data_IF_929017603828
#
_entry.id   IF_929017603828
#
_cell.length_a   1.000
_cell.length_b   1.000
_cell.length_c   1.000
_cell.angle_alpha   90.00
_cell.angle_beta   90.00
_cell.angle_gamma   90.00
#
_symmetry.space_group_name_H-M   'P 1'
#
loop_
_entity.id
_entity.type
_entity.pdbx_description
1 polymer ?
#
# COMPACT_ATOMS: atom_id res chain seq x y z
N UNK A 1 -20.84 17.92 -25.42
CA UNK A 1 -19.00 17.84 -25.56
C UNK A 1 -18.59 17.36 -24.72
N UNK A 2 -17.92 15.73 -25.47
CA UNK A 2 -16.90 15.27 -24.31
C UNK A 2 -15.88 16.01 -24.72
N UNK A 3 -15.22 16.63 -23.60
CA UNK A 3 -13.91 16.69 -23.52
C UNK A 3 -12.68 15.05 -23.99
N UNK A 4 -12.52 15.60 -25.09
CA UNK A 4 -10.65 14.39 -25.24
C UNK A 4 -10.06 14.49 -23.74
N UNK A 5 -9.80 13.77 -22.99
CA UNK A 5 -8.67 13.40 -22.16
C UNK A 5 -7.02 13.10 -22.66
N UNK A 6 -6.17 13.25 -22.46
CA UNK A 6 -4.69 12.79 -22.81
C UNK A 6 -4.17 11.63 -21.42
N UNK A 7 -4.40 10.12 -21.69
CA UNK A 7 -4.09 9.67 -20.74
C UNK A 7 -2.64 9.32 -21.38
N UNK A 8 -2.00 9.23 -20.46
CA UNK A 8 -0.68 8.73 -20.33
C UNK A 8 -0.32 7.30 -19.45
N UNK A 9 -0.10 6.29 -20.62
CA UNK A 9 0.23 5.18 -20.02
C UNK A 9 -1.05 4.12 -21.28
N UNK A 10 -1.33 2.74 -21.23
CA UNK A 10 -1.82 1.73 -21.30
C UNK A 10 -3.74 1.93 -20.51
N UNK A 11 -4.55 2.41 -21.06
CA UNK A 11 -5.82 2.45 -19.95
C UNK A 11 -6.21 0.39 -20.26
N UNK A 12 -6.59 0.61 -18.74
CA UNK A 12 -6.60 -0.61 -17.77
C UNK A 12 -8.53 -1.13 -17.93
N UNK A 13 -8.92 -0.24 -17.66
CA UNK A 13 -10.36 -0.25 -16.72
C UNK A 13 -10.98 1.18 -16.78
N UNK A 14 -12.33 1.60 -16.53
CA UNK A 14 -13.04 2.46 -16.38
C UNK A 14 -14.60 2.40 -15.17
N UNK A 15 -14.46 2.60 -14.27
CA UNK A 15 -15.70 2.70 -13.68
C UNK A 15 -16.70 4.07 -13.63
N UNK A 16 -17.93 3.92 -13.57
CA UNK A 16 -18.63 4.86 -13.49
C UNK A 16 -19.56 4.72 -12.26
N UNK A 17 -19.15 5.81 -11.58
CA UNK A 17 -19.43 5.74 -9.89
C UNK A 17 -21.23 7.03 -9.75
N UNK A 18 -22.06 6.49 -8.94
CA UNK A 18 -22.80 7.40 -8.38
C UNK A 18 -23.05 7.01 -7.00
N UNK A 19 -22.30 7.84 -6.42
CA UNK A 19 -22.60 7.98 -4.27
C UNK A 19 -24.53 8.61 -4.36
N UNK A 20 -24.35 8.08 -3.35
CA UNK A 20 -25.82 8.33 -2.59
C UNK A 20 -26.17 9.59 -2.32
N UNK A 21 -24.97 10.69 -2.50
CA UNK A 21 -25.09 12.37 -1.94
C UNK A 21 -25.75 12.69 -4.10
N UNK A 22 -25.50 11.89 -4.56
CA UNK A 22 -25.82 12.50 -6.12
C UNK A 22 -25.10 12.57 -6.70
N UNK A 23 -23.64 12.69 -6.30
CA UNK A 23 -22.30 12.76 -7.61
C UNK A 23 -22.14 11.75 -7.95
N UNK A 24 -21.76 12.07 -9.44
CA UNK A 24 -21.30 11.14 -10.34
C UNK A 24 -19.85 11.07 -10.57
N UNK A 25 -19.15 10.15 -10.80
CA UNK A 25 -17.55 10.16 -11.20
C UNK A 25 -17.18 9.00 -11.76
N UNK A 26 -15.71 9.01 -12.85
CA UNK A 26 -15.56 8.76 -13.36
C UNK A 26 -14.27 8.16 -12.83
N UNK A 27 -13.93 6.98 -12.48
CA UNK A 27 -12.38 6.56 -12.52
C UNK A 27 -11.73 5.88 -13.30
N UNK A 28 -10.87 6.31 -13.81
CA UNK A 28 -9.93 5.35 -15.01
C UNK A 28 -8.82 5.54 -14.53
N UNK A 29 -8.52 3.75 -14.78
CA UNK A 29 -7.04 3.36 -14.28
C UNK A 29 -6.47 3.15 -15.46
N UNK A 30 -5.08 3.46 -15.80
CA UNK A 30 -3.71 3.35 -16.49
C UNK A 30 -3.13 2.92 -15.99
N UNK A 31 -2.12 1.71 -16.86
CA UNK A 31 -0.93 0.95 -16.70
C UNK A 31 0.32 1.54 -17.66
N UNK A 32 1.42 1.96 -16.53
CA UNK A 32 2.84 2.64 -17.17
C UNK A 32 3.63 1.51 -17.67
N UNK A 33 4.43 2.27 -18.16
CA UNK A 33 5.41 1.47 -18.96
C UNK A 33 6.45 1.07 -17.47
N UNK A 34 6.78 1.49 -16.05
CA UNK A 34 7.68 1.40 -15.06
C UNK A 34 7.07 -0.20 -14.14
N UNK A 35 5.99 -0.66 -15.00
CA UNK A 35 4.92 -1.53 -14.02
C UNK A 35 3.70 -0.77 -13.34
N UNK A 36 3.41 0.53 -13.14
CA UNK A 36 3.31 0.84 -11.69
C UNK A 36 1.28 1.29 -12.79
N UNK A 37 0.55 1.76 -11.76
CA UNK A 37 -0.39 2.04 -12.02
C UNK A 37 -0.72 3.17 -11.70
N UNK A 38 -2.06 3.62 -12.02
CA UNK A 38 -2.77 5.42 -11.50
C UNK A 38 -4.06 5.19 -11.66
N UNK A 39 -4.43 5.67 -11.23
CA UNK A 39 -6.57 6.64 -11.31
C UNK A 39 -6.33 7.71 -11.49
N UNK A 40 -6.76 8.24 -12.43
CA UNK A 40 -7.30 9.47 -12.86
C UNK A 40 -8.91 9.49 -12.42
N UNK A 41 -8.88 10.71 -11.45
CA UNK A 41 -10.23 10.74 -10.75
C UNK A 41 -11.26 11.86 -11.55
N UNK A 42 -12.12 12.14 -12.10
CA UNK A 42 -13.50 12.79 -12.83
C UNK A 42 -14.55 13.10 -11.82
N UNK A 43 -14.99 14.25 -11.71
CA UNK A 43 -16.34 14.49 -11.50
C UNK A 43 -17.10 14.94 -12.51
N UNK A 44 -18.53 14.33 -12.98
CA UNK A 44 -19.19 14.44 -13.98
C UNK A 44 -20.13 15.04 -13.91
N UNK A 45 -20.59 15.79 -14.34
CA UNK A 45 -22.02 16.83 -14.71
C UNK A 45 -22.90 16.33 -16.25
N UNK A 46 -23.55 16.87 -16.30
CA UNK A 46 -24.16 17.05 -17.68
C UNK A 46 -23.09 17.92 -18.25
N UNK A 47 -22.88 18.71 -17.92
CA UNK A 47 -22.29 20.02 -18.83
C UNK A 47 -20.65 19.99 -19.00
N UNK A 48 -19.93 19.30 -17.49
CA UNK A 48 -18.87 19.29 -17.56
C UNK A 48 -18.01 17.98 -17.32
N UNK A 49 -16.65 17.79 -17.11
CA UNK A 49 -15.97 16.56 -16.35
C UNK A 49 -14.98 17.52 -15.56
N UNK A 50 -14.75 17.89 -14.31
CA UNK A 50 -13.62 18.38 -13.81
C UNK A 50 -12.71 16.70 -13.21
N UNK A 51 -11.42 17.05 -13.53
CA UNK A 51 -10.51 16.49 -12.87
C UNK A 51 -10.44 16.95 -11.30
N UNK A 52 -10.16 15.67 -11.29
CA UNK A 52 -10.30 15.59 -9.61
C UNK A 52 -8.71 15.22 -8.87
N UNK A 53 -7.89 14.90 -9.60
CA UNK A 53 -6.71 14.60 -9.76
C UNK A 53 -6.11 12.87 -10.34
N UNK A 54 -4.81 12.95 -10.25
CA UNK A 54 -4.12 11.54 -10.42
C UNK A 54 -3.60 10.58 -9.23
N UNK A 55 -4.14 9.37 -8.87
CA UNK A 55 -3.78 8.96 -7.95
C UNK A 55 -2.97 7.47 -7.92
N UNK A 56 -1.94 7.26 -7.11
CA UNK A 56 -1.10 6.16 -7.56
C UNK A 56 -1.31 5.08 -7.17
N UNK A 57 -1.47 4.10 -7.07
CA UNK A 57 -2.24 2.63 -7.27
C UNK A 57 -3.78 2.04 -8.42
N UNK A 58 -3.98 1.02 -7.86
CA UNK A 58 -5.28 0.53 -8.52
C UNK A 58 -6.37 -0.04 -8.00
N UNK A 59 -7.48 -0.36 -8.45
CA UNK A 59 -8.90 -0.68 -7.77
C UNK A 59 -8.20 -2.24 -7.84
N UNK A 60 -8.68 -2.70 -6.78
CA UNK A 60 -8.46 -4.59 -6.55
C UNK A 60 -9.26 -5.16 -7.58
N UNK A 61 -8.80 -6.23 -7.95
CA UNK A 61 -9.23 -7.39 -8.73
C UNK A 61 -10.82 -7.46 -8.86
N UNK A 62 -11.75 -7.37 -7.60
CA UNK A 62 -12.63 -7.59 -7.94
C UNK A 62 -13.81 -5.93 -8.22
N UNK A 63 -12.92 -5.00 -8.77
CA UNK A 63 -13.67 -3.77 -8.91
C UNK A 63 -14.05 -2.76 -7.91
N UNK A 64 -15.24 -1.86 -8.55
CA UNK A 64 -16.13 -1.63 -7.18
C UNK A 64 -17.87 -1.90 -7.00
N UNK A 65 -17.61 -2.71 -6.06
CA UNK A 65 -18.96 -3.40 -6.15
C UNK A 65 -19.50 -2.47 -5.14
N UNK A 66 -19.02 -2.03 -4.00
CA UNK A 66 -19.21 -0.93 -2.58
C UNK A 66 -18.60 0.25 -2.90
N UNK A 67 -19.41 1.45 -3.29
CA UNK A 67 -18.70 2.65 -3.04
C UNK A 67 -18.18 3.02 -1.73
N UNK A 68 -18.92 1.99 -0.69
CA UNK A 68 -18.23 2.24 0.86
C UNK A 68 -16.80 2.13 1.08
N UNK A 69 -16.76 0.38 0.53
CA UNK A 69 -15.84 -0.54 0.96
C UNK A 69 -15.42 -0.73 -0.40
N UNK A 70 -14.22 -0.87 -0.88
CA UNK A 70 -13.61 -1.58 -2.09
C UNK A 70 -12.08 -1.57 -1.73
N UNK A 71 -11.25 -2.47 -2.58
CA UNK A 71 -10.28 -2.55 -2.31
C UNK A 71 -9.01 -1.75 -3.57
N UNK A 72 -8.29 -0.80 -2.48
CA UNK A 72 -7.18 0.09 -3.21
C UNK A 72 -5.71 -0.94 -3.01
N UNK A 73 -5.00 -0.71 -4.02
CA UNK A 73 -3.95 -1.73 -4.17
C UNK A 73 -2.40 -0.56 -4.54
N UNK A 74 -1.53 -0.26 -4.21
CA UNK A 74 -0.54 0.14 -4.46
C UNK A 74 0.67 -0.68 -4.15
N UNK A 75 1.96 0.06 -4.66
CA UNK A 75 3.39 -0.08 -4.37
C UNK A 75 3.69 0.03 -3.01
N UNK A 76 4.07 -0.58 -2.40
CA UNK A 76 5.07 -0.21 -1.16
C UNK A 76 6.09 -0.58 -1.02
N UNK A 77 7.14 0.77 -0.79
CA UNK A 77 8.22 0.73 -0.66
C UNK A 77 9.18 0.52 0.81
N UNK A 78 9.29 -0.38 1.23
CA UNK A 78 9.54 0.15 2.68
C UNK A 78 9.85 -1.65 3.52
N UNK A 79 11.85 -1.48 3.59
CA UNK A 79 12.03 -2.65 3.99
C UNK A 79 11.93 -3.67 2.35
N UNK A 80 11.94 -2.99 1.38
CA UNK A 80 11.64 -3.75 -0.13
C UNK A 80 10.61 -3.23 -0.60
N UNK A 81 10.28 -3.48 -1.65
CA UNK A 81 9.14 -3.39 -2.88
C UNK A 81 7.66 -4.27 -2.54
N UNK A 82 6.64 -4.37 -1.86
CA UNK A 82 5.87 -5.06 -2.50
C UNK A 82 4.84 -5.00 -3.05
N UNK A 83 3.43 -5.53 -3.16
CA UNK A 83 2.31 -5.03 -3.40
C UNK A 83 1.33 -4.70 -1.99
N UNK A 84 0.43 -3.93 -1.77
CA UNK A 84 0.01 -3.69 -0.53
C UNK A 84 -1.29 -3.15 -0.72
N UNK A 85 -2.55 -3.74 0.03
CA UNK A 85 -3.86 -4.02 -0.51
C UNK A 85 -4.82 -3.11 1.03
N UNK A 86 -5.65 -2.31 0.77
CA UNK A 86 -6.31 -2.07 2.01
C UNK A 86 -7.86 -1.63 1.49
N UNK A 87 -8.58 -1.37 2.72
CA UNK A 87 -9.71 -0.82 2.07
C UNK A 87 -10.19 0.92 2.21
N UNK A 88 -10.92 0.90 1.13
CA UNK A 88 -11.45 2.29 0.85
C UNK A 88 -12.63 2.62 0.55
N UNK A 89 -13.17 3.77 1.29
CA UNK A 89 -14.33 3.74 0.28
C UNK A 89 -14.32 5.70 -0.33
N UNK A 90 -15.29 5.65 -1.52
CA UNK A 90 -15.71 7.27 -1.68
C UNK A 90 -15.79 8.31 -1.11
N UNK A 91 -14.89 9.17 -0.80
CA UNK A 91 -14.80 10.26 0.04
C UNK A 91 -16.16 11.55 -0.58
N UNK A 92 -16.17 12.41 0.57
CA UNK A 92 -17.22 13.68 0.14
C UNK A 92 -16.74 13.92 -0.77
N UNK A 93 -15.67 14.01 -1.11
CA UNK A 93 -14.83 15.16 -2.65
C UNK A 93 -15.01 14.01 -3.74
N UNK A 94 -15.22 12.93 -3.62
CA UNK A 94 -15.30 12.00 -4.63
C UNK A 94 -13.95 11.44 -4.79
N UNK A 95 -12.86 11.29 -4.17
CA UNK A 95 -11.56 10.56 -4.14
C UNK A 95 -11.59 9.34 -3.31
N UNK A 96 -10.73 7.94 -3.23
CA UNK A 96 -11.27 7.18 -2.39
C UNK A 96 -10.33 7.76 -1.19
N UNK A 97 -10.98 7.43 0.20
CA UNK A 97 -10.57 7.63 1.23
C UNK A 97 -10.39 6.45 2.35
N UNK A 98 -9.11 6.41 3.18
CA UNK A 98 -9.11 4.93 3.79
C UNK A 98 -10.14 4.87 5.14
N UNK A 99 -9.89 3.10 4.87
CA UNK A 99 -10.93 2.98 6.06
C UNK A 99 -9.98 2.04 6.94
N UNK A 100 -8.89 2.12 6.97
CA UNK A 100 -7.93 1.31 7.60
C UNK A 100 -6.55 1.98 7.13
N UNK A 101 -6.00 2.26 8.46
CA UNK A 101 -4.28 3.14 8.54
C UNK A 101 -3.31 2.01 7.78
N UNK A 102 -3.64 0.85 7.91
CA UNK A 102 -2.42 -0.01 7.56
C UNK A 102 -3.16 -0.72 6.36
N UNK A 103 -2.00 -1.53 5.77
CA UNK A 103 -1.51 -1.92 4.31
C UNK A 103 -1.44 -3.36 4.45
N UNK A 104 -2.17 -4.35 3.97
CA UNK A 104 -2.02 -5.95 3.65
C UNK A 104 -0.93 -5.67 2.92
N UNK A 105 0.24 -6.98 3.41
CA UNK A 105 1.08 -6.95 1.96
C UNK A 105 0.43 -8.18 1.57
N UNK A 106 -0.05 -8.70 -0.25
CA UNK A 106 -0.68 -9.56 -1.06
C UNK A 106 0.19 -9.98 -1.81
N UNK A 107 1.14 -9.67 -2.27
CA UNK A 107 1.98 -9.99 -3.05
C UNK A 107 3.69 -10.03 -2.95
N UNK A 108 4.44 -11.31 -3.25
CA UNK A 108 5.48 -11.00 -4.05
C UNK A 108 5.95 -11.00 -2.31
N UNK A 109 6.14 -11.75 -1.39
CA UNK A 109 6.74 -12.20 0.10
C UNK A 109 7.62 -12.55 0.28
N UNK A 110 8.27 -11.87 -0.77
CA UNK A 110 10.04 -12.90 -0.23
C UNK A 110 10.61 -12.44 1.40
N UNK A 111 10.72 -13.46 1.88
CA UNK A 111 11.09 -13.74 3.68
C UNK A 111 12.66 -12.40 3.18
N UNK A 112 12.60 -12.04 4.36
CA UNK A 112 13.29 -10.36 4.53
C UNK A 112 14.61 -11.85 5.40
N UNK A 113 15.89 -11.74 5.26
CA UNK A 113 16.55 -12.45 6.05
C UNK A 113 17.64 -11.98 6.47
N UNK A 114 18.09 -11.78 8.16
CA UNK A 114 18.71 -11.26 8.77
C UNK A 114 20.25 -11.34 9.00
N UNK A 115 20.91 -10.47 8.55
CA UNK A 115 23.06 -10.71 8.37
C UNK A 115 23.17 -10.65 9.95
N UNK A 116 22.24 -9.98 10.63
CA UNK A 116 22.87 -9.66 12.20
C UNK A 116 21.48 -10.02 13.29
N UNK A 117 21.84 -9.66 14.80
CA UNK A 117 21.18 -9.53 15.29
C UNK A 117 19.93 -8.29 15.24
N UNK A 118 18.62 -8.69 15.65
CA UNK A 118 17.39 -7.47 15.33
C UNK A 118 16.87 -7.50 16.63
N UNK A 119 16.71 -6.52 17.61
CA UNK A 119 15.34 -6.13 17.87
C UNK A 119 14.00 -6.01 17.50
N UNK A 120 13.73 -6.57 18.00
CA UNK A 120 11.78 -6.39 17.34
C UNK A 120 10.72 -6.51 18.92
N UNK A 121 9.85 -6.29 18.26
CA UNK A 121 8.41 -6.16 19.24
C UNK A 121 7.80 -7.55 18.78
N UNK A 122 7.62 -8.53 19.97
CA UNK A 122 6.79 -9.46 19.29
C UNK A 122 5.33 -9.48 19.95
N UNK A 123 4.58 -9.42 19.41
CA UNK A 123 3.00 -9.37 19.70
C UNK A 123 2.66 -11.23 20.42
N UNK A 124 2.41 -11.41 21.21
CA UNK A 124 1.90 -12.56 22.26
C UNK A 124 0.60 -12.72 21.96
N UNK A 125 -0.27 -14.33 21.88
CA UNK A 125 -1.11 -14.41 21.44
C UNK A 125 -2.13 -13.62 22.67
N UNK A 126 -1.79 -13.57 23.87
CA UNK A 126 -3.01 -12.65 24.77
C UNK A 126 -2.91 -11.20 24.54
N UNK A 127 -2.18 -10.89 22.96
CA UNK A 127 -2.23 -9.38 23.02
C UNK A 127 -0.69 -7.93 23.80
N UNK A 128 -0.20 -8.94 24.66
CA UNK A 128 0.23 -8.56 25.30
C UNK A 128 1.72 -7.98 24.14
N UNK A 129 2.88 -7.47 24.36
CA UNK A 129 3.94 -7.25 23.22
C UNK A 129 5.44 -7.00 24.33
N UNK A 130 6.32 -7.68 23.90
CA UNK A 130 7.62 -7.64 24.45
C UNK A 130 8.74 -7.54 23.38
N UNK A 131 9.88 -6.61 23.75
CA UNK A 131 10.93 -6.90 22.87
C UNK A 131 11.79 -7.89 22.53
N UNK A 132 12.14 -8.41 21.44
CA UNK A 132 13.05 -9.80 21.33
C UNK A 132 14.02 -9.48 20.56
N UNK A 133 15.11 -10.52 20.79
CA UNK A 133 16.32 -9.97 19.68
C UNK A 133 16.00 -11.25 18.76
N UNK A 134 15.54 -11.39 17.94
CA UNK A 134 16.01 -12.19 16.80
C UNK A 134 17.49 -12.68 16.27
N UNK A 135 17.63 -13.82 16.30
CA UNK A 135 19.07 -13.80 15.45
C UNK A 135 19.49 -13.72 14.09
N UNK A 136 20.97 -13.66 13.75
CA UNK A 136 21.30 -14.02 12.46
C UNK A 136 20.61 -15.32 11.78
N UNK A 137 20.20 -14.97 10.20
CA UNK A 137 19.71 -16.34 9.62
C UNK A 137 18.12 -16.13 9.80
N UNK A 138 17.49 -15.27 10.66
CA UNK A 138 16.17 -15.48 10.88
C UNK A 138 15.28 -15.10 9.68
N UNK A 139 14.50 -15.77 8.83
CA UNK A 139 13.25 -15.05 8.08
C UNK A 139 12.00 -14.84 8.40
N UNK A 140 11.82 -13.24 7.76
CA UNK A 140 10.84 -12.34 7.92
C UNK A 140 9.95 -12.10 7.36
N UNK A 141 8.74 -12.81 7.00
CA UNK A 141 7.20 -13.09 5.84
C UNK A 141 7.05 -11.76 6.21
N UNK A 142 7.08 -10.45 5.78
CA UNK A 142 6.22 -9.09 5.31
C UNK A 142 4.61 -9.39 5.44
N UNK A 143 4.09 -8.91 6.43
CA UNK A 143 2.34 -9.21 6.29
C UNK A 143 1.47 -8.20 6.43
N UNK A 144 2.24 -6.58 7.07
CA UNK A 144 1.31 -5.40 7.01
C UNK A 144 2.28 -4.19 7.32
N UNK A 145 1.97 -3.35 6.81
CA UNK A 145 2.57 -1.69 7.29
C UNK A 145 1.78 -0.42 7.13
N UNK A 146 1.90 0.63 7.66
CA UNK A 146 1.41 1.79 7.16
C UNK A 146 2.42 2.87 6.36
N UNK A 147 3.50 2.27 5.82
CA UNK A 147 4.00 2.60 4.67
C UNK A 147 5.06 3.90 5.29
N UNK A 148 5.13 3.86 6.41
CA UNK A 148 6.33 5.22 6.57
C UNK A 148 6.95 4.60 8.25
N UNK A 149 6.09 4.01 9.23
CA UNK A 149 7.20 3.65 10.50
C UNK A 149 7.03 2.36 11.08
N UNK A 150 6.33 1.39 10.01
CA UNK A 150 6.58 -0.18 10.93
C UNK A 150 6.56 -1.02 9.45
N UNK A 151 6.77 -1.97 9.61
CA UNK A 151 7.12 -3.55 9.31
C UNK A 151 6.23 -4.76 10.11
N UNK A 152 5.27 -4.67 9.82
CA UNK A 152 5.07 -6.43 10.91
C UNK A 152 5.09 -7.37 9.77
N UNK A 153 5.72 -8.33 10.62
CA UNK A 153 6.26 -9.95 10.04
C UNK A 153 6.02 -10.63 10.78
N UNK A 154 5.89 -11.84 10.27
CA UNK A 154 6.15 -13.42 10.64
C UNK A 154 7.53 -14.33 10.34
N UNK A 155 7.56 -14.49 11.20
CA UNK A 155 9.23 -15.47 11.43
C UNK A 155 8.54 -16.92 10.30
N UNK A 156 9.60 -17.54 9.94
CA UNK A 156 9.30 -19.24 9.46
C UNK A 156 8.56 -19.72 10.36
N UNK A 157 8.84 -19.52 11.80
CA UNK A 157 8.26 -20.81 13.07
C UNK A 157 6.48 -19.85 13.60
N UNK A 158 6.57 -18.66 13.07
CA UNK A 158 4.87 -17.93 13.05
C UNK A 158 5.09 -17.17 14.25
N UNK A 159 6.24 -17.02 14.45
CA UNK A 159 6.10 -15.65 15.47
C UNK A 159 5.74 -14.49 14.76
N UNK A 160 4.92 -13.51 15.21
CA UNK A 160 4.22 -12.46 15.00
C UNK A 160 5.24 -11.37 15.74
N UNK A 161 5.87 -10.02 14.61
CA UNK A 161 6.66 -9.24 14.99
C UNK A 161 6.83 -7.65 14.18
N UNK A 162 7.03 -6.84 14.91
CA UNK A 162 7.32 -5.27 14.55
C UNK A 162 8.38 -4.72 14.10
N UNK A 163 8.30 -4.59 13.57
CA UNK A 163 9.97 -3.74 12.54
C UNK A 163 10.08 -2.46 13.34
N UNK A 164 10.29 -1.27 14.03
CA UNK A 164 9.86 -0.12 13.81
C UNK A 164 11.05 0.76 12.99
N UNK A 165 10.84 1.54 11.95
CA UNK A 165 11.68 2.23 10.96
C UNK A 165 11.21 3.82 10.73
N UNK A 166 12.44 4.22 10.97
CA UNK A 166 12.62 5.95 10.55
C UNK A 166 13.27 6.06 9.06
N UNK A 167 12.97 7.26 8.72
CA UNK A 167 13.30 7.66 7.36
C UNK A 167 12.96 9.19 7.48
N UNK A 168 13.86 9.92 6.71
CA UNK A 168 13.94 11.38 6.89
C UNK A 168 13.96 11.64 5.10
N UNK A 169 13.91 10.94 3.76
CA UNK A 169 13.56 10.90 2.80
C UNK A 169 12.52 10.17 2.16
N UNK A 170 12.01 9.23 2.55
CA UNK A 170 10.93 7.93 1.92
C UNK A 170 11.57 7.04 0.98
N UNK A 171 12.81 6.67 1.33
CA UNK A 171 13.66 5.92 0.29
C UNK A 171 14.70 5.25 1.21
N UNK A 172 14.96 5.40 2.21
CA UNK A 172 16.21 5.44 2.86
C UNK A 172 15.72 4.79 4.12
N UNK A 173 15.68 3.39 5.06
CA UNK A 173 14.79 3.34 6.10
C UNK A 173 15.86 3.56 7.40
N UNK A 174 15.82 3.68 8.39
CA UNK A 174 16.64 3.27 9.33
C UNK A 174 15.80 2.48 10.33
N UNK A 175 16.48 1.24 11.22
CA UNK A 175 16.09 0.75 12.14
C UNK A 175 17.03 0.74 13.57
N UNK A 176 16.62 1.51 14.77
CA UNK A 176 17.17 1.90 15.83
C UNK A 176 18.83 2.98 15.16
N UNK A 177 18.22 3.58 14.74
CA UNK A 177 19.39 4.53 14.09
C UNK A 177 20.49 3.61 12.85
N UNK A 178 20.30 2.84 12.48
CA UNK A 178 21.29 2.06 11.71
C UNK A 178 20.58 1.72 10.64
N UNK A 179 21.26 1.75 9.41
CA UNK A 179 20.99 1.82 8.03
C UNK A 179 20.50 0.29 7.86
N UNK A 180 19.18 -0.03 7.17
CA UNK A 180 18.49 -0.82 6.75
C UNK A 180 19.03 -2.59 6.45
N UNK A 181 19.60 -1.55 5.32
CA UNK A 181 21.13 -2.76 4.32
C UNK A 181 21.92 -3.37 5.23
N UNK A 182 22.42 -3.16 7.10
CA UNK A 182 23.06 -3.30 8.00
C UNK A 182 22.44 -4.76 8.25
N UNK A 183 20.85 -4.86 8.31
CA UNK A 183 19.88 -5.87 9.09
C UNK A 183 19.70 -6.76 7.84
N UNK A 184 19.58 -6.76 6.83
CA UNK A 184 19.12 -7.47 5.73
C UNK A 184 20.03 -8.07 4.67
N UNK A 185 20.03 -9.23 4.61
CA UNK A 185 21.08 -10.19 3.25
C UNK A 185 20.64 -9.36 1.69
N UNK A 186 18.95 -9.45 1.29
CA UNK A 186 18.98 -8.72 0.16
C UNK A 186 17.39 -7.88 0.22
N UNK A 187 17.48 -7.38 0.05
CA UNK A 187 16.22 -6.24 0.12
C UNK A 187 15.75 -6.34 -1.10
N UNK A 188 14.33 -6.46 -1.44
CA UNK A 188 13.54 -6.80 -2.31
C UNK A 188 12.98 -5.49 -3.41
N UNK A 189 14.27 -5.00 -3.93
CA UNK A 189 13.56 -3.66 -4.33
C UNK A 189 13.57 -3.54 -5.76
#
# INVERSE_FOLDING_TARGET
HVKQFEILGGYEATWIIRTKSGGHYLYQESYHEDGLYSVTVFRVSSDEAVDLGCLDGRIGDNGIEDVNAFSWVERINLLGTYKGERNVGIGSEGLPEAKEDAWKIIWDKKPLVLKQELEVIVQNEDGSTENRVLPAGTELIPQETDKETYLDAETSYGTQCRIEVETEDGYTYMIHGVDEHAYFADLPY
#
